data_IF_824400227104
#
_entry.id   IF_824400227104
#
_cell.length_a   1.000
_cell.length_b   1.000
_cell.length_c   1.000
_cell.angle_alpha   90.00
_cell.angle_beta   90.00
_cell.angle_gamma   90.00
#
_symmetry.space_group_name_H-M   'P 1'
#
loop_
_entity.id
_entity.type
_entity.pdbx_description
1 polymer ?
#
# COMPACT_ATOMS: atom_id res chain seq x y z
N UNK A 1 23.49 -25.03 23.07
CA UNK A 1 23.51 -24.33 21.62
C UNK A 1 23.35 -23.27 21.70
N UNK A 2 24.42 -22.68 20.81
CA UNK A 2 24.54 -21.19 20.85
C UNK A 2 23.47 -20.97 19.78
N UNK A 3 23.29 -19.71 20.27
CA UNK A 3 21.98 -18.75 19.40
C UNK A 3 23.18 -17.75 18.44
N UNK A 4 23.35 -18.41 17.51
CA UNK A 4 24.10 -17.25 16.38
C UNK A 4 23.34 -16.58 16.22
N UNK A 5 23.44 -14.84 16.68
CA UNK A 5 23.14 -13.69 15.75
C UNK A 5 23.91 -13.70 14.70
N UNK A 6 23.49 -14.26 13.68
CA UNK A 6 23.99 -14.05 11.71
C UNK A 6 23.65 -12.11 11.92
N UNK A 7 24.18 -11.07 11.93
CA UNK A 7 24.20 -9.75 11.35
C UNK A 7 24.25 -10.42 9.86
N UNK A 8 23.42 -9.76 9.34
CA UNK A 8 23.32 -9.70 7.78
C UNK A 8 24.56 -8.84 7.65
N UNK A 9 25.79 -9.31 7.09
CA UNK A 9 26.64 -8.90 6.05
C UNK A 9 26.00 -8.07 5.09
N UNK A 10 25.83 -6.67 5.05
CA UNK A 10 25.19 -6.27 3.30
C UNK A 10 26.14 -7.21 2.37
N UNK A 11 25.42 -8.21 1.95
CA UNK A 11 26.26 -8.85 0.57
C UNK A 11 25.42 -7.82 -0.44
N UNK A 12 26.19 -6.82 -1.28
CA UNK A 12 25.37 -5.92 -2.29
C UNK A 12 25.47 -6.99 -3.48
N UNK A 13 24.40 -7.74 -3.59
CA UNK A 13 23.86 -8.06 -4.72
C UNK A 13 23.37 -7.13 -5.75
N UNK A 14 24.32 -7.03 -6.58
CA UNK A 14 23.48 -6.67 -7.86
C UNK A 14 22.57 -7.12 -8.17
N UNK A 15 21.44 -7.40 -8.02
CA UNK A 15 20.05 -7.71 -8.56
C UNK A 15 20.52 -6.73 -10.45
N UNK A 16 20.07 -8.24 -10.83
CA UNK A 16 20.17 -7.95 -12.23
C UNK A 16 18.68 -6.95 -12.46
N UNK A 17 18.23 -5.67 -12.75
CA UNK A 17 17.64 -4.98 -12.37
C UNK A 17 16.47 -5.31 -13.18
N UNK A 18 15.46 -6.23 -12.94
CA UNK A 18 14.56 -6.48 -13.77
C UNK A 18 14.08 -5.77 -14.94
N UNK A 19 14.70 -5.02 -15.11
CA UNK A 19 14.07 -3.74 -16.44
C UNK A 19 13.24 -2.84 -15.96
N UNK A 20 13.24 -2.04 -14.78
CA UNK A 20 12.49 -1.33 -14.26
C UNK A 20 13.41 0.13 -14.23
N UNK A 21 12.95 0.93 -15.39
CA UNK A 21 13.36 2.09 -15.78
C UNK A 21 12.49 3.32 -14.99
N UNK A 22 13.32 4.45 -14.25
CA UNK A 22 12.83 5.45 -14.03
C UNK A 22 11.69 5.99 -15.44
N UNK A 23 10.14 6.29 -14.69
CA UNK A 23 9.59 7.16 -15.37
C UNK A 23 9.99 8.88 -15.45
N UNK A 24 9.28 9.64 -16.25
CA UNK A 24 9.27 11.09 -16.85
C UNK A 24 9.43 11.61 -15.25
N UNK A 25 8.51 11.30 -14.40
CA UNK A 25 7.82 11.76 -13.09
C UNK A 25 8.70 12.11 -11.65
N UNK A 26 9.93 10.76 -12.06
CA UNK A 26 11.36 10.39 -11.41
C UNK A 26 12.46 11.14 -12.60
N UNK A 27 12.30 11.96 -12.77
CA UNK A 27 13.22 12.80 -13.73
C UNK A 27 13.19 13.90 -13.24
N UNK A 28 14.62 14.91 -13.35
CA UNK A 28 14.64 15.93 -13.55
C UNK A 28 13.79 16.66 -14.64
N UNK A 29 12.67 17.63 -14.14
CA UNK A 29 11.98 18.59 -15.67
C UNK A 29 12.30 20.24 -15.27
N UNK A 30 12.43 20.52 -16.65
CA UNK A 30 12.79 22.06 -17.07
C UNK A 30 11.60 22.60 -16.58
N UNK A 31 11.63 24.02 -16.25
CA UNK A 31 10.48 25.02 -14.99
C UNK A 31 9.79 24.47 -14.27
N UNK A 32 10.33 23.17 -13.54
CA UNK A 32 9.77 22.57 -12.05
C UNK A 32 10.61 23.15 -11.37
N UNK A 33 9.98 23.77 -10.14
CA UNK A 33 10.63 24.75 -8.88
C UNK A 33 11.11 23.36 -8.09
N UNK A 34 12.48 23.46 -7.55
CA UNK A 34 13.11 22.44 -6.88
C UNK A 34 12.96 22.85 -5.50
N UNK A 35 12.44 21.75 -4.75
CA UNK A 35 13.02 22.18 -2.69
C UNK A 35 14.29 21.80 -2.63
N UNK A 36 14.55 22.10 -1.60
CA UNK A 36 15.73 21.45 -0.96
C UNK A 36 15.80 20.70 0.07
N UNK A 37 17.10 19.77 0.04
CA UNK A 37 16.90 18.65 1.26
C UNK A 37 18.11 19.32 2.72
N UNK A 38 17.68 19.18 3.24
CA UNK A 38 18.52 19.74 4.46
C UNK A 38 19.21 18.54 5.42
N UNK A 39 20.57 18.41 6.47
CA UNK A 39 21.05 17.31 6.88
C UNK A 39 20.85 17.87 8.40
N UNK A 40 20.48 16.89 9.23
CA UNK A 40 20.42 16.86 10.61
C UNK A 40 20.80 15.88 11.11
N UNK A 41 20.75 15.73 12.70
CA UNK A 41 21.32 14.82 13.34
C UNK A 41 20.35 15.02 14.77
N UNK A 42 19.65 14.28 15.32
CA UNK A 42 19.07 14.14 16.44
C UNK A 42 19.96 13.33 17.58
N UNK A 43 20.51 14.06 18.23
CA UNK A 43 21.87 13.03 19.54
C UNK A 43 20.64 12.98 20.54
N UNK A 44 21.11 11.93 21.29
CA UNK A 44 20.66 11.58 22.75
C UNK A 44 19.03 11.20 22.79
N UNK A 45 18.64 10.45 22.00
CA UNK A 45 17.09 10.42 21.78
C UNK A 45 17.06 9.71 22.92
N UNK A 46 15.86 10.44 23.67
CA UNK A 46 15.36 9.57 24.90
C UNK A 46 14.50 8.48 25.11
N UNK A 47 13.53 8.15 23.32
CA UNK A 47 13.31 7.00 23.16
C UNK A 47 14.02 5.46 23.16
N UNK A 48 15.25 5.94 22.18
CA UNK A 48 16.71 5.10 22.59
C UNK A 48 17.81 5.70 22.60
N UNK A 49 17.65 5.19 24.20
CA UNK A 49 19.28 6.33 24.94
C UNK A 49 20.33 6.02 24.17
N UNK A 50 21.50 6.91 24.02
CA UNK A 50 22.27 6.76 23.46
C UNK A 50 22.81 6.51 22.06
N UNK A 51 21.78 7.07 21.73
CA UNK A 51 21.58 6.89 19.82
C UNK A 51 21.80 7.86 19.45
N UNK A 52 22.38 8.18 18.00
CA UNK A 52 22.70 9.53 17.20
C UNK A 52 21.83 8.88 16.19
N UNK A 53 21.17 9.62 15.78
CA UNK A 53 19.95 9.70 14.38
C UNK A 53 20.23 10.53 13.41
N UNK A 54 20.52 10.54 12.04
CA UNK A 54 20.83 10.84 10.95
C UNK A 54 19.56 11.03 10.11
N UNK A 55 18.96 12.07 9.83
CA UNK A 55 17.80 12.37 9.02
C UNK A 55 17.75 13.74 8.47
N UNK A 56 17.24 13.75 7.19
CA UNK A 56 16.90 14.25 5.79
C UNK A 56 15.28 14.85 6.20
N UNK A 57 15.43 16.30 5.71
CA UNK A 57 14.30 17.17 5.92
C UNK A 57 14.46 17.39 4.39
N UNK A 58 13.70 17.28 3.50
CA UNK A 58 12.79 17.61 2.41
C UNK A 58 11.84 18.69 2.03
N UNK A 59 11.98 20.17 1.73
CA UNK A 59 11.23 21.34 2.12
C UNK A 59 11.32 21.52 0.27
N UNK A 60 9.56 22.00 0.17
CA UNK A 60 9.44 21.84 -1.26
C UNK A 60 9.38 23.40 -1.56
N UNK A 61 9.75 23.85 -2.77
CA UNK A 61 9.76 25.49 -3.17
C UNK A 61 8.71 26.27 -2.85
N UNK A 62 7.17 25.30 -2.98
CA UNK A 62 6.20 25.62 -2.92
C UNK A 62 5.38 25.84 -1.36
N UNK A 63 6.39 25.32 -0.02
CA UNK A 63 6.28 25.90 1.23
C UNK A 63 5.71 27.22 1.83
N UNK A 64 4.93 26.94 2.47
CA UNK A 64 4.85 28.37 3.20
C UNK A 64 4.49 28.28 4.57
N UNK A 65 4.85 29.31 5.17
CA UNK A 65 5.15 28.93 6.31
C UNK A 65 3.58 29.06 7.62
N UNK A 66 2.36 29.80 7.02
CA UNK A 66 1.61 30.18 7.26
C UNK A 66 0.14 29.03 7.04
N UNK A 67 0.63 27.83 6.30
CA UNK A 67 -0.13 26.75 6.08
C UNK A 67 0.43 25.48 6.35
N UNK A 68 -0.25 24.93 6.76
CA UNK A 68 0.27 22.96 7.74
C UNK A 68 0.78 22.32 6.51
N UNK A 69 2.07 22.12 6.16
CA UNK A 69 2.39 20.92 5.15
C UNK A 69 1.94 19.71 5.93
N UNK A 70 1.84 18.88 4.63
CA UNK A 70 1.33 17.39 4.49
C UNK A 70 2.84 17.14 5.18
N UNK A 71 2.85 15.95 5.81
CA UNK A 71 4.38 15.58 6.09
C UNK A 71 4.37 13.87 5.73
N UNK A 72 5.63 13.25 4.97
CA UNK A 72 5.81 12.10 4.82
C UNK A 72 6.81 11.50 5.49
N UNK A 73 6.94 10.42 6.17
CA UNK A 73 8.09 10.14 6.82
C UNK A 73 8.73 8.77 6.14
N UNK A 74 10.03 8.89 5.95
CA UNK A 74 10.86 7.65 4.95
C UNK A 74 11.88 7.02 6.09
N UNK A 75 11.86 5.91 6.33
CA UNK A 75 12.76 4.86 6.87
C UNK A 75 13.91 4.49 5.89
N UNK A 76 14.81 4.33 6.35
CA UNK A 76 16.37 4.29 5.65
C UNK A 76 16.58 4.99 4.22
N UNK A 77 16.27 6.45 5.25
CA UNK A 77 16.01 7.56 4.32
C UNK A 77 16.92 8.04 3.17
N UNK A 78 18.58 7.54 3.57
CA UNK A 78 19.30 7.36 2.28
C UNK A 78 18.49 7.35 1.16
N UNK A 79 18.04 5.77 0.92
CA UNK A 79 17.36 4.91 0.00
C UNK A 79 16.44 5.59 -0.65
N UNK A 80 16.04 6.58 -0.25
CA UNK A 80 14.72 7.31 -0.89
C UNK A 80 15.09 8.70 -1.25
N UNK A 81 16.18 9.36 -0.54
CA UNK A 81 15.84 10.23 -0.82
C UNK A 81 16.96 10.93 -1.99
N UNK A 82 18.07 10.12 -1.99
CA UNK A 82 19.10 10.55 -3.24
C UNK A 82 18.55 10.69 -4.58
N UNK A 83 18.67 11.57 -5.87
CA UNK A 83 18.29 11.58 -6.75
C UNK A 83 19.29 10.53 -7.80
N UNK A 84 19.86 10.04 -7.71
CA UNK A 84 20.63 9.08 -8.31
C UNK A 84 19.93 7.53 -7.50
N UNK A 85 19.43 7.36 -6.88
CA UNK A 85 18.83 5.94 -6.05
C UNK A 85 17.57 5.75 -6.97
N UNK A 86 17.20 3.98 -6.64
CA UNK A 86 15.89 4.03 -7.54
C UNK A 86 14.38 4.78 -7.11
N UNK A 87 14.54 5.34 -5.83
CA UNK A 87 12.84 6.11 -6.09
C UNK A 87 13.18 7.68 -6.33
N UNK A 88 14.41 8.13 -5.10
CA UNK A 88 14.88 9.60 -6.10
C UNK A 88 13.39 10.58 -5.96
N UNK A 89 12.99 10.45 -4.29
CA UNK A 89 11.85 10.82 -3.46
C UNK A 89 11.49 12.26 -3.80
N UNK A 90 12.60 13.01 -3.52
CA UNK A 90 12.45 14.69 -3.92
C UNK A 90 12.04 15.27 -4.92
N UNK A 91 12.55 14.34 -6.06
CA UNK A 91 12.44 14.65 -8.35
C UNK A 91 11.25 14.56 -8.07
N UNK A 92 10.57 13.38 -7.64
CA UNK A 92 9.34 12.92 -7.86
C UNK A 92 8.34 13.86 -7.19
N UNK A 93 8.36 14.56 -6.35
CA UNK A 93 7.49 15.43 -5.07
C UNK A 93 8.03 17.22 -5.69
N UNK A 94 9.13 17.32 -6.56
CA UNK A 94 8.82 18.44 -6.94
C UNK A 94 8.10 18.44 -7.86
N UNK A 95 8.39 17.64 -8.71
CA UNK A 95 7.10 16.76 -10.21
C UNK A 95 5.91 17.12 -9.78
N UNK A 96 5.52 16.17 -8.49
CA UNK A 96 4.10 15.93 -8.56
C UNK A 96 3.01 16.78 -7.86
N UNK A 97 4.44 17.94 -6.70
CA UNK A 97 3.59 18.89 -6.30
C UNK A 97 3.32 20.59 -7.54
N UNK A 98 4.23 20.21 -8.11
CA UNK A 98 4.17 21.54 -9.22
C UNK A 98 2.74 21.55 -10.11
N UNK A 99 2.53 19.89 -10.16
CA UNK A 99 1.06 19.81 -11.07
C UNK A 99 -0.18 19.64 -10.12
N UNK A 100 0.21 19.99 -9.09
CA UNK A 100 -0.84 19.47 -7.90
C UNK A 100 -0.90 18.04 -7.68
N UNK A 101 -0.74 17.33 -8.12
CA UNK A 101 -0.46 15.65 -8.02
C UNK A 101 -0.66 14.77 -6.96
N UNK A 102 0.16 15.57 -5.99
CA UNK A 102 -0.35 15.66 -4.31
C UNK A 102 -0.17 16.69 -4.14
N UNK A 103 0.00 16.89 -2.29
CA UNK A 103 -0.15 18.07 -1.33
C UNK A 103 0.95 18.28 -1.35
N UNK A 104 1.19 19.62 -0.71
CA UNK A 104 2.97 20.22 -0.56
C UNK A 104 3.35 19.92 0.71
N UNK A 105 4.33 19.07 0.68
CA UNK A 105 4.76 17.99 1.54
C UNK A 105 6.33 18.26 2.10
N UNK A 106 6.26 18.02 3.60
CA UNK A 106 7.82 18.34 4.02
C UNK A 106 8.09 16.47 3.99
N UNK A 107 9.06 15.94 3.45
CA UNK A 107 9.54 15.16 3.62
C UNK A 107 10.69 14.85 4.63
N UNK A 108 10.45 13.72 5.08
CA UNK A 108 11.17 13.44 6.60
C UNK A 108 11.90 11.81 6.22
N UNK A 109 13.25 11.84 5.87
CA UNK A 109 14.35 10.74 5.70
C UNK A 109 14.96 10.58 7.03
N UNK A 110 14.48 9.37 7.75
CA UNK A 110 15.27 8.89 9.20
C UNK A 110 15.99 7.78 8.64
N UNK A 111 17.32 8.05 8.91
CA UNK A 111 18.11 6.61 9.18
C UNK A 111 17.95 6.31 10.53
N UNK A 112 18.40 4.72 10.41
CA UNK A 112 18.33 4.05 12.19
C UNK A 112 19.14 4.66 12.71
N UNK A 113 19.31 4.92 14.31
CA UNK A 113 19.92 5.41 14.90
C UNK A 113 21.17 4.59 15.06
N UNK A 114 22.40 4.89 15.25
CA UNK A 114 24.05 4.32 15.99
C UNK A 114 24.22 4.56 16.95
N UNK A 115 24.56 3.73 17.45
CA UNK A 115 25.93 3.52 19.07
C UNK A 115 26.94 3.48 18.85
N UNK A 116 27.41 3.55 19.84
CA UNK A 116 29.59 3.82 19.56
C UNK A 116 29.59 2.57 19.26
N UNK A 117 30.38 2.41 18.05
CA UNK A 117 31.13 1.46 17.02
C UNK A 117 30.37 1.47 16.29
N UNK A 118 29.67 1.99 15.28
CA UNK A 118 28.51 2.24 14.75
C UNK A 118 27.58 0.71 14.15
N UNK A 119 27.05 0.64 15.41
CA UNK A 119 26.53 -0.64 15.76
C UNK A 119 24.84 -0.09 15.47
N UNK A 120 24.80 -0.48 14.44
CA UNK A 120 23.19 -0.21 14.07
C UNK A 120 21.68 -0.43 14.54
N UNK A 121 20.93 0.65 14.97
CA UNK A 121 20.02 0.09 15.56
C UNK A 121 18.27 -0.45 15.06
N UNK A 122 18.87 -0.63 13.52
CA UNK A 122 17.94 -0.46 12.56
C UNK A 122 16.94 -1.80 13.38
N UNK A 123 17.66 -3.37 13.56
CA UNK A 123 16.46 -4.19 14.21
C UNK A 123 15.89 -3.77 15.19
N UNK A 124 15.99 -3.46 16.06
CA UNK A 124 16.00 -2.73 17.40
C UNK A 124 14.54 -1.74 17.66
N UNK A 125 14.99 -0.76 16.32
CA UNK A 125 13.89 0.18 16.02
C UNK A 125 12.55 -0.46 15.23
N UNK A 126 12.93 -1.52 14.40
CA UNK A 126 11.70 -1.24 13.18
C UNK A 126 11.12 -2.96 13.82
N UNK A 127 11.90 -3.65 14.35
CA UNK A 127 11.11 -4.95 14.25
C UNK A 127 9.96 -5.03 15.83
N UNK A 128 10.31 -4.49 16.63
CA UNK A 128 8.97 -4.79 17.54
C UNK A 128 7.89 -3.80 16.80
N UNK A 129 6.64 -4.89 17.50
CA UNK A 129 5.46 -4.35 17.11
C UNK A 129 4.74 -3.72 18.28
N UNK A 130 4.97 -2.45 19.11
CA UNK A 130 4.55 -1.83 20.06
C UNK A 130 4.99 -0.40 19.58
N UNK A 131 4.20 0.28 20.63
CA UNK A 131 4.59 2.14 19.94
C UNK A 131 5.59 3.07 20.14
N UNK A 132 6.86 2.21 20.40
CA UNK A 132 8.04 3.02 20.40
C UNK A 132 8.54 3.50 19.62
N UNK A 133 8.63 2.85 18.24
CA UNK A 133 8.95 3.49 17.00
C UNK A 133 8.22 5.00 16.99
N UNK A 134 6.61 4.75 16.84
CA UNK A 134 5.83 5.89 16.57
C UNK A 134 5.89 6.85 17.53
N UNK A 135 6.20 6.59 19.02
CA UNK A 135 6.68 7.88 20.26
C UNK A 135 7.79 8.42 19.75
N UNK A 136 8.80 7.40 19.41
CA UNK A 136 10.04 8.11 18.96
C UNK A 136 9.51 9.21 17.46
N UNK A 137 9.40 8.72 16.24
CA UNK A 137 9.00 10.04 15.32
C UNK A 137 7.92 11.26 15.93
N UNK A 138 6.92 10.88 16.72
CA UNK A 138 5.63 11.99 17.54
C UNK A 138 6.08 12.49 18.40
N UNK A 139 7.33 11.94 19.51
CA UNK A 139 7.95 12.80 20.17
C UNK A 139 9.70 13.75 20.42
N UNK A 140 9.92 13.45 19.29
CA UNK A 140 11.47 13.30 18.62
C UNK A 140 11.49 13.99 17.58
N UNK A 141 11.41 13.07 16.83
CA UNK A 141 11.19 13.67 15.11
C UNK A 141 10.84 14.74 14.48
N UNK A 142 9.45 14.65 14.64
CA UNK A 142 8.36 15.49 13.97
C UNK A 142 8.83 16.98 14.99
N UNK A 143 8.63 17.29 16.46
CA UNK A 143 9.16 18.15 16.87
C UNK A 143 9.92 19.06 16.66
N UNK A 144 11.59 17.88 16.03
CA UNK A 144 12.54 18.59 16.21
C UNK A 144 12.09 19.15 14.69
N UNK A 145 11.96 18.60 13.63
CA UNK A 145 11.62 19.57 12.05
C UNK A 145 10.60 20.38 12.40
N UNK A 146 9.03 20.20 13.33
CA UNK A 146 8.39 21.39 13.89
C UNK A 146 8.62 22.67 13.62
N UNK A 147 10.08 22.45 14.83
CA UNK A 147 10.70 24.06 15.35
C UNK A 147 11.00 25.11 14.01
N UNK A 148 11.24 24.05 13.17
CA UNK A 148 11.39 25.68 11.75
C UNK A 148 10.33 25.37 10.78
N UNK A 149 9.48 24.03 10.76
CA UNK A 149 8.40 24.31 9.76
C UNK A 149 6.93 23.64 10.21
N UNK A 150 5.97 24.74 9.97
CA UNK A 150 4.79 23.95 10.32
C UNK A 150 4.19 22.90 9.62
N UNK A 151 4.19 21.88 10.41
CA UNK A 151 3.71 20.48 10.00
C UNK A 151 2.02 19.90 10.30
N UNK A 152 1.53 19.60 9.35
CA UNK A 152 -0.29 19.31 10.08
C UNK A 152 0.07 18.23 11.00
N UNK A 153 -1.11 18.25 12.37
CA UNK A 153 -1.04 17.54 13.33
C UNK A 153 -2.17 16.56 12.94
N UNK A 154 -2.45 16.62 11.74
CA UNK A 154 -3.78 15.71 11.00
C UNK A 154 -3.25 14.30 10.67
N UNK A 155 -3.80 13.02 10.71
CA UNK A 155 -3.54 11.65 10.32
C UNK A 155 -3.91 11.89 9.07
N UNK A 156 -5.07 12.31 8.57
CA UNK A 156 -5.23 12.70 6.86
C UNK A 156 -3.77 13.23 5.96
N UNK A 157 -3.07 14.00 6.75
CA UNK A 157 -1.70 14.61 5.94
C UNK A 157 -0.72 13.81 6.23
N UNK A 158 -0.87 12.31 7.01
CA UNK A 158 0.92 12.32 7.24
C UNK A 158 0.66 10.55 6.97
N UNK A 159 1.45 10.54 6.10
CA UNK A 159 2.25 9.37 5.57
C UNK A 159 3.66 8.68 6.35
N UNK A 160 3.52 7.42 6.10
CA UNK A 160 4.84 6.61 6.17
C UNK A 160 5.28 5.15 4.94
N UNK A 161 6.75 5.95 4.74
CA UNK A 161 6.83 4.40 4.42
C UNK A 161 8.26 4.11 4.81
N UNK A 162 8.90 3.37 3.74
CA UNK A 162 9.53 1.90 4.28
C UNK A 162 9.80 0.77 3.65
N UNK A 163 11.32 0.64 3.68
CA UNK A 163 11.13 -1.17 2.56
C UNK A 163 11.54 -2.03 3.84
N UNK A 164 11.34 -3.25 3.40
CA UNK A 164 12.08 -4.47 4.13
C UNK A 164 11.16 -4.53 5.98
N UNK A 165 12.37 -3.98 6.80
CA UNK A 165 11.72 -4.02 8.52
C UNK A 165 11.27 -2.54 8.11
N UNK A 166 11.80 -1.43 7.28
CA UNK A 166 11.06 -0.21 7.42
C UNK A 166 10.07 -0.34 7.03
N UNK A 167 9.78 -1.26 5.94
CA UNK A 167 8.29 -1.17 5.59
C UNK A 167 7.13 -1.81 6.89
N UNK A 168 7.69 -2.86 7.55
CA UNK A 168 7.18 -3.14 8.33
C UNK A 168 6.90 -2.35 10.07
N UNK A 169 8.21 -1.72 10.28
CA UNK A 169 8.15 -0.40 11.20
C UNK A 169 6.69 0.53 10.87
N UNK A 170 7.07 0.99 8.99
CA UNK A 170 6.03 2.02 8.54
C UNK A 170 4.75 1.45 8.42
N UNK A 171 4.28 0.31 8.80
CA UNK A 171 3.07 -0.51 9.20
C UNK A 171 2.99 -0.10 10.82
N UNK A 172 3.56 -0.45 11.56
CA UNK A 172 3.11 -0.63 12.71
C UNK A 172 3.22 0.95 13.13
N UNK A 173 3.90 1.79 13.18
CA UNK A 173 3.62 2.78 13.51
C UNK A 173 1.91 3.32 12.99
N UNK A 174 1.58 3.37 11.82
CA UNK A 174 0.40 3.74 11.88
C UNK A 174 -0.56 2.43 12.56
N UNK A 175 -0.67 1.35 12.37
CA UNK A 175 -1.34 0.54 13.13
C UNK A 175 -1.17 0.94 14.76
N UNK A 176 -0.47 1.16 15.19
CA UNK A 176 -0.79 1.70 16.83
C UNK A 176 -1.00 3.06 17.44
N UNK A 177 -0.33 4.00 16.20
CA UNK A 177 -1.21 5.48 16.20
C UNK A 177 -1.84 5.77 14.86
N UNK A 178 -3.28 5.18 14.60
CA UNK A 178 -3.98 5.40 13.36
C UNK A 178 -4.39 6.87 13.27
N UNK A 179 -4.63 7.21 14.23
CA UNK A 179 -4.55 8.80 14.69
C UNK A 179 -3.88 9.73 14.26
N UNK A 180 -2.13 9.43 14.33
CA UNK A 180 -1.50 10.41 13.65
C UNK A 180 -0.99 10.10 12.33
N UNK A 181 -1.04 8.89 11.59
CA UNK A 181 -0.23 8.33 10.56
C UNK A 181 -1.67 7.44 9.79
N UNK A 182 -2.23 7.44 9.02
CA UNK A 182 -3.37 7.17 8.44
C UNK A 182 -2.65 6.86 7.11
N UNK A 183 -1.68 6.58 6.39
CA UNK A 183 -1.34 6.57 5.23
C UNK A 183 -0.13 5.82 5.18
N UNK A 184 0.62 4.36 4.74
CA UNK A 184 1.53 3.65 4.90
C UNK A 184 1.38 3.05 3.77
N UNK A 185 2.93 3.07 3.27
CA UNK A 185 3.44 2.85 1.87
C UNK A 185 4.97 1.68 2.43
N UNK A 186 4.32 0.08 2.01
CA UNK A 186 5.10 -0.67 2.31
C UNK A 186 5.73 -1.60 1.35
N UNK A 187 7.20 -0.77 1.20
CA UNK A 187 7.96 -1.98 -0.17
C UNK A 187 8.69 -3.01 0.35
N UNK A 188 8.41 -4.54 -0.44
CA UNK A 188 9.19 -5.41 -0.21
C UNK A 188 9.30 -5.75 1.86
N UNK A 189 8.50 -5.59 2.13
CA UNK A 189 8.39 -5.39 3.65
C UNK A 189 8.48 -6.86 4.52
N UNK A 190 8.84 -7.00 5.67
CA UNK A 190 9.23 -7.87 6.48
C UNK A 190 8.21 -8.91 6.89
N UNK A 191 7.05 -8.99 6.46
CA UNK A 191 5.94 -9.75 7.30
C UNK A 191 6.27 -10.98 7.20
N UNK A 192 7.12 -11.93 7.58
CA UNK A 192 7.56 -13.04 7.95
C UNK A 192 8.69 -13.22 9.29
N UNK A 193 8.84 -11.85 9.43
CA UNK A 193 9.94 -11.80 11.00
C UNK A 193 8.96 -12.78 12.07
N UNK A 194 9.92 -13.48 12.32
CA UNK A 194 8.98 -14.09 13.62
C UNK A 194 9.36 -13.01 14.99
N UNK A 195 9.86 -12.17 14.70
CA UNK A 195 9.65 -11.10 15.47
C UNK A 195 9.35 -9.84 14.97
N UNK A 196 7.97 -9.43 14.89
CA UNK A 196 7.75 -8.61 13.99
C UNK A 196 6.34 -8.79 13.15
N UNK A 197 6.69 -9.29 12.40
CA UNK A 197 5.91 -9.09 10.77
C UNK A 197 4.66 -10.22 11.12
N UNK A 198 5.19 -11.35 11.27
CA UNK A 198 4.17 -12.62 10.93
C UNK A 198 3.09 -12.72 11.71
N UNK A 199 2.75 -11.96 12.63
CA UNK A 199 1.46 -11.51 13.34
C UNK A 199 0.29 -10.84 12.61
N UNK A 200 0.98 -9.95 11.70
CA UNK A 200 0.14 -9.26 11.15
C UNK A 200 -0.98 -9.47 9.91
N UNK A 201 -1.21 -10.45 9.26
CA UNK A 201 -2.23 -11.11 8.53
C UNK A 201 -3.55 -11.22 9.62
N UNK A 202 -2.79 -12.11 10.85
CA UNK A 202 -3.57 -12.44 11.78
C UNK A 202 -4.27 -11.15 12.55
N UNK A 203 -3.55 -9.98 12.89
CA UNK A 203 -4.12 -9.08 13.56
C UNK A 203 -5.15 -8.69 12.82
N UNK A 204 -4.92 -7.84 11.31
CA UNK A 204 -5.87 -7.27 10.45
C UNK A 204 -6.90 -8.35 10.13
N UNK A 205 -7.06 -9.40 10.11
CA UNK A 205 -8.21 -10.14 10.10
C UNK A 205 -9.03 -10.12 10.79
N UNK A 206 -8.47 -10.10 12.49
CA UNK A 206 -9.56 -9.98 13.79
C UNK A 206 -10.31 -8.54 13.73
N UNK A 207 -10.10 -7.24 12.76
CA UNK A 207 -10.76 -5.85 12.98
C UNK A 207 -11.82 -6.03 11.28
N UNK A 208 -12.17 -7.34 10.41
CA UNK A 208 -13.35 -7.47 10.27
C UNK A 208 -14.41 -6.69 10.78
N UNK A 209 -15.08 -5.88 9.73
CA UNK A 209 -16.04 -5.02 10.54
C UNK A 209 -15.69 -3.40 11.42
N UNK A 210 -14.60 -3.34 11.14
CA UNK A 210 -14.45 -2.08 11.78
C UNK A 210 -12.70 -1.85 11.82
N UNK A 211 -12.02 -2.23 10.54
CA UNK A 211 -10.74 -1.65 10.14
C UNK A 211 -10.40 0.04 10.46
N UNK A 212 -8.91 -0.68 11.33
CA UNK A 212 -8.38 1.07 11.66
C UNK A 212 -8.41 1.99 10.18
N UNK A 213 -8.77 3.17 10.41
CA UNK A 213 -8.71 3.92 9.40
C UNK A 213 -6.89 4.40 8.86
N UNK A 214 -6.31 3.13 8.47
CA UNK A 214 -5.31 3.31 7.55
C UNK A 214 -5.66 3.17 6.21
N UNK A 215 -4.83 3.87 5.45
CA UNK A 215 -4.59 3.01 3.95
C UNK A 215 -3.36 2.58 3.92
N UNK A 216 -3.20 1.78 2.80
CA UNK A 216 -1.86 0.47 3.07
C UNK A 216 -1.44 0.48 1.30
N UNK A 217 -0.31 1.16 1.04
CA UNK A 217 0.29 0.88 -0.63
C UNK A 217 1.20 -0.17 -0.15
N UNK A 218 1.03 -1.39 -0.49
CA UNK A 218 1.84 -2.75 -0.54
C UNK A 218 2.73 -3.00 -1.70
N UNK A 219 4.19 -2.90 -2.21
CA UNK A 219 4.97 -3.65 -3.26
C UNK A 219 5.89 -4.72 -2.78
N UNK A 220 5.62 -5.62 -3.71
CA UNK A 220 6.61 -6.65 -3.22
C UNK A 220 7.08 -7.32 -4.88
N UNK A 221 8.18 -8.52 -4.82
CA UNK A 221 8.68 -8.57 -6.24
C UNK A 221 8.35 -10.42 -6.00
N UNK A 222 7.78 -11.22 -7.09
CA UNK A 222 7.87 -12.40 -7.09
C UNK A 222 8.98 -13.51 -7.25
N UNK A 223 10.72 -12.79 -7.00
CA UNK A 223 11.67 -13.39 -6.61
C UNK A 223 12.21 -12.80 -5.09
N UNK A 224 11.44 -12.20 -4.55
CA UNK A 224 11.41 -11.55 -3.41
C UNK A 224 12.84 -12.36 -2.61
N UNK A 225 13.28 -12.30 -1.56
CA UNK A 225 14.40 -13.07 -0.13
C UNK A 225 12.86 -14.39 -0.09
N UNK A 226 13.71 -15.66 -0.02
CA UNK A 226 13.35 -17.01 0.77
C UNK A 226 14.45 -17.29 1.46
N UNK A 227 14.81 -17.27 2.50
CA UNK A 227 15.06 -17.46 3.48
C UNK A 227 14.97 -17.88 4.99
N UNK A 228 15.65 -18.74 6.10
CA UNK A 228 15.52 -19.35 7.31
C UNK A 228 13.82 -18.22 8.02
N UNK A 229 13.69 -17.11 7.81
CA UNK A 229 13.30 -16.12 8.42
C UNK A 229 11.56 -16.01 7.82
N UNK A 230 11.63 -17.16 6.62
CA UNK A 230 10.28 -17.10 5.67
C UNK A 230 10.55 -16.63 4.62
N UNK A 231 9.45 -16.42 3.71
CA UNK A 231 9.29 -15.86 2.43
C UNK A 231 8.86 -14.52 2.32
N UNK A 232 9.11 -13.62 1.90
CA UNK A 232 9.20 -12.37 1.48
C UNK A 232 7.60 -12.15 0.77
N UNK A 233 7.92 -12.54 -0.55
CA UNK A 233 6.70 -12.61 -1.67
C UNK A 233 5.76 -12.83 -0.52
N UNK A 234 5.80 -14.02 0.25
CA UNK A 234 4.50 -15.32 0.57
C UNK A 234 3.55 -14.37 1.99
N UNK A 235 5.10 -13.93 2.64
CA UNK A 235 4.52 -12.54 3.62
C UNK A 235 3.48 -11.63 3.34
N UNK A 236 4.08 -10.41 1.89
CA UNK A 236 3.18 -9.12 1.44
C UNK A 236 2.14 -10.15 0.65
N UNK A 237 1.87 -11.47 0.22
CA UNK A 237 1.05 -12.16 0.08
C UNK A 237 -0.13 -12.45 0.79
N UNK A 238 0.48 -13.03 1.90
CA UNK A 238 -0.38 -13.05 3.09
C UNK A 238 -1.45 -11.52 3.79
N UNK A 239 -0.58 -10.38 3.64
CA UNK A 239 -1.02 -9.23 4.03
C UNK A 239 -2.13 -8.38 3.11
N UNK A 240 -1.64 -8.47 2.17
CA UNK A 240 -2.71 -8.49 0.90
C UNK A 240 -4.12 -9.26 1.10
N UNK A 241 -4.02 -10.59 1.08
CA UNK A 241 -5.36 -11.96 1.38
C UNK A 241 -5.87 -10.96 3.03
N UNK A 242 -4.97 -10.61 3.57
CA UNK A 242 -5.27 -9.97 5.29
C UNK A 242 -6.67 -8.90 5.38
N UNK A 243 -5.91 -7.82 4.44
CA UNK A 243 -6.30 -6.31 4.15
C UNK A 243 -7.69 -6.31 3.15
N UNK A 244 -7.50 -7.33 1.87
CA UNK A 244 -8.72 -7.46 1.70
C UNK A 244 -9.95 -7.73 2.67
N UNK A 245 -9.36 -9.36 3.13
CA UNK A 245 -10.48 -9.79 4.17
C UNK A 245 -10.75 -8.61 5.02
N UNK A 246 -10.38 -8.07 5.90
CA UNK A 246 -10.47 -6.63 6.31
C UNK A 246 -11.02 -5.67 5.88
N UNK A 247 -11.07 -5.66 4.78
CA UNK A 247 -12.07 -4.69 3.74
C UNK A 247 -11.09 -3.08 4.35
N UNK A 248 -9.30 -3.39 4.52
CA UNK A 248 -8.93 -1.89 4.06
C UNK A 248 -8.90 -1.28 2.99
N UNK A 249 -8.39 0.38 2.87
CA UNK A 249 -8.34 0.88 1.60
C UNK A 249 -7.03 0.44 1.34
N UNK A 250 -6.70 -0.46 0.34
CA UNK A 250 -5.22 -0.77 0.37
C UNK A 250 -5.05 -1.42 -1.53
N UNK A 251 -4.09 -1.22 -2.03
CA UNK A 251 -3.73 -1.60 -3.09
C UNK A 251 -2.16 -2.03 -2.95
N UNK A 252 -2.21 -2.98 -3.94
CA UNK A 252 -0.88 -4.09 -4.03
C UNK A 252 -0.06 -4.68 -5.06
N UNK A 253 0.88 -4.12 -5.45
CA UNK A 253 1.27 -4.31 -6.76
C UNK A 253 2.37 -5.03 -6.65
N UNK A 254 2.58 -6.21 -7.51
CA UNK A 254 3.30 -7.45 -7.37
C UNK A 254 4.72 -7.31 -8.60
N UNK A 255 5.49 -6.56 -8.94
CA UNK A 255 6.92 -6.80 -9.53
C UNK A 255 6.95 -8.29 -9.73
N UNK A 256 8.66 -8.55 -10.41
CA UNK A 256 9.31 -9.20 -11.08
C UNK A 256 10.80 -9.43 -10.46
N UNK A 257 11.02 -8.69 -9.78
CA UNK A 257 12.66 -7.96 -8.80
C UNK A 257 12.48 -9.11 -7.88
N UNK A 258 13.73 -8.68 -7.15
CA UNK A 258 13.81 -8.93 -5.77
C UNK A 258 13.86 -8.45 -4.79
N UNK A 259 14.70 -8.36 -3.78
CA UNK A 259 14.76 -7.80 -2.55
C UNK A 259 15.44 -6.14 -2.66
N UNK A 260 14.66 -5.42 -3.18
CA UNK A 260 15.18 -3.95 -4.07
C UNK A 260 14.59 -3.29 -4.21
N UNK A 261 14.67 -1.78 -4.55
CA UNK A 261 13.66 -0.90 -4.81
C UNK A 261 13.27 -0.31 -6.44
N UNK A 262 13.85 -1.33 -6.85
CA UNK A 262 13.72 -1.26 -8.59
C UNK A 262 12.04 -0.71 -9.04
N UNK A 263 11.45 -2.07 -8.84
CA UNK A 263 10.06 -1.17 -9.05
C UNK A 263 9.69 -0.90 -8.15
N UNK A 264 9.59 -0.66 -6.99
CA UNK A 264 9.00 0.31 -6.01
C UNK A 264 9.52 1.69 -6.49
N UNK A 265 11.30 1.96 -7.17
CA UNK A 265 10.87 3.46 -7.42
C UNK A 265 10.61 3.70 -8.55
N UNK A 266 9.93 2.75 -9.50
CA UNK A 266 10.13 3.02 -10.98
C UNK A 266 8.67 3.43 -10.84
N UNK A 267 7.62 2.61 -9.92
CA UNK A 267 5.84 2.57 -9.72
C UNK A 267 5.95 4.39 -8.39
N UNK A 268 7.05 4.64 -8.11
CA UNK A 268 6.65 5.49 -6.86
C UNK A 268 5.77 6.80 -7.41
N UNK A 269 6.07 7.31 -8.39
CA UNK A 269 4.98 8.52 -8.71
C UNK A 269 3.42 7.99 -8.59
N UNK A 270 3.12 6.82 -9.06
CA UNK A 270 1.84 6.64 -8.92
C UNK A 270 1.60 5.85 -7.40
N UNK A 271 2.41 5.39 -6.62
CA UNK A 271 2.25 5.22 -5.55
C UNK A 271 1.81 6.56 -4.76
N UNK A 272 2.51 7.93 -4.75
CA UNK A 272 2.05 8.95 -4.49
C UNK A 272 0.74 9.67 -4.73
N UNK A 273 0.75 9.81 -5.89
CA UNK A 273 -0.51 9.83 -6.56
C UNK A 273 -1.66 9.06 -5.62
N UNK A 274 -1.56 7.98 -5.83
CA UNK A 274 -2.48 6.86 -4.93
C UNK A 274 -2.82 7.01 -3.65
N UNK A 275 -1.67 7.08 -3.01
CA UNK A 275 -2.04 7.30 -1.39
C UNK A 275 -2.49 9.00 -0.79
N UNK A 276 -2.38 9.82 -1.16
CA UNK A 276 -2.80 11.16 -1.92
C UNK A 276 -4.01 11.78 -2.54
N UNK A 277 -4.93 10.78 -2.83
CA UNK A 277 -6.16 10.57 -4.27
C UNK A 277 -6.93 11.63 -3.91
N UNK A 278 -6.85 11.46 -2.08
CA UNK A 278 -8.55 12.43 -1.94
C UNK A 278 -8.20 13.10 -1.30
N UNK A 279 -6.55 13.45 -0.83
CA UNK A 279 -6.49 14.61 0.09
C UNK A 279 -6.71 16.04 -0.20
N UNK A 280 -7.13 17.18 0.36
CA UNK A 280 -7.87 18.71 -0.22
C UNK A 280 -6.61 18.81 -1.18
N UNK A 281 -7.51 19.96 -1.88
CA UNK A 281 -6.81 20.50 -3.48
C UNK A 281 -6.01 19.93 -4.37
N UNK A 282 -5.68 18.45 -3.99
CA UNK A 282 -5.33 17.45 -4.74
C UNK A 282 -6.12 17.74 -6.20
N UNK A 283 -5.13 17.91 -6.97
CA UNK A 283 -6.15 17.35 -8.54
C UNK A 283 -5.93 15.87 -8.67
N UNK A 284 -6.62 14.73 -8.86
CA UNK A 284 -6.99 13.46 -8.76
C UNK A 284 -6.66 13.41 -10.57
N UNK A 285 -5.89 12.87 -10.80
CA UNK A 285 -6.03 12.61 -12.02
C UNK A 285 -7.02 12.30 -12.95
N UNK A 286 -7.59 12.81 -13.84
CA UNK A 286 -8.39 12.41 -14.55
C UNK A 286 -8.64 10.86 -14.93
N UNK A 287 -9.24 10.47 -13.66
CA UNK A 287 -9.98 9.37 -14.10
C UNK A 287 -11.55 9.41 -14.70
N UNK A 288 -11.15 9.96 -15.95
CA UNK A 288 -12.54 9.50 -17.24
C UNK A 288 -12.84 8.07 -16.45
N UNK A 289 -13.76 7.69 -16.16
CA UNK A 289 -14.40 6.74 -15.46
C UNK A 289 -13.76 5.27 -16.14
N UNK A 290 -12.87 5.05 -15.32
CA UNK A 290 -12.14 3.68 -16.06
C UNK A 290 -12.92 2.84 -15.85
N UNK A 291 -14.18 2.89 -16.37
CA UNK A 291 -15.22 1.65 -16.39
C UNK A 291 -14.83 0.67 -17.77
N UNK A 292 -13.86 1.69 -18.70
CA UNK A 292 -13.61 0.61 -20.01
C UNK A 292 -13.15 -0.45 -19.47
N UNK A 293 -12.05 -0.23 -18.17
CA UNK A 293 -11.14 -1.61 -17.81
C UNK A 293 -12.24 -2.54 -17.53
N UNK A 294 -13.14 -2.40 -16.99
CA UNK A 294 -14.33 -3.57 -16.50
C UNK A 294 -15.27 -3.74 -17.29
N UNK A 295 -15.80 -3.30 -18.26
CA UNK A 295 -17.09 -2.41 -19.47
C UNK A 295 -16.81 -4.19 -19.91
N UNK A 296 -17.93 -4.71 -20.23
CA UNK A 296 -17.24 -6.10 -21.36
C UNK A 296 -18.19 -7.09 -20.35
N UNK A 297 -17.73 -8.75 -20.79
CA UNK A 297 -18.32 -10.05 -20.53
C UNK A 297 -17.30 -10.40 -19.85
N UNK A 298 -17.21 -11.25 -18.13
CA UNK A 298 -16.15 -11.89 -17.29
C UNK A 298 -17.14 -13.33 -17.13
N UNK A 299 -16.48 -14.33 -17.55
CA UNK A 299 -16.88 -15.50 -16.85
C UNK A 299 -15.97 -15.50 -15.48
N UNK A 300 -17.30 -15.44 -14.45
CA UNK A 300 -16.71 -15.73 -13.11
C UNK A 300 -16.72 -16.96 -12.28
N UNK A 301 -15.80 -17.51 -11.92
CA UNK A 301 -16.01 -18.75 -11.14
C UNK A 301 -15.96 -18.29 -9.81
N UNK A 302 -17.52 -19.40 -8.93
CA UNK A 302 -17.21 -18.70 -7.60
C UNK A 302 -16.91 -20.12 -6.90
N UNK A 303 -15.59 -20.39 -5.88
CA UNK A 303 -15.15 -21.67 -5.44
C UNK A 303 -15.97 -21.81 -3.79
N UNK A 304 -17.30 -22.48 -3.70
CA UNK A 304 -17.88 -22.61 -2.61
C UNK A 304 -17.22 -24.64 -2.02
N UNK A 305 -16.55 -23.99 -0.90
CA UNK A 305 -16.17 -25.38 -0.56
C UNK A 305 -15.41 -26.55 -1.37
N UNK A 306 -15.28 -25.68 -2.27
CA UNK A 306 -14.08 -26.91 -3.16
C UNK A 306 -15.19 -27.19 -4.31
N UNK A 307 -16.55 -26.52 -4.68
CA UNK A 307 -17.76 -27.43 -5.47
C UNK A 307 -17.55 -25.40 -6.42
N UNK A 308 -17.28 -25.26 -7.52
CA UNK A 308 -17.00 -24.20 -8.41
C UNK A 308 -18.84 -23.91 -8.90
N UNK A 309 -19.02 -22.49 -9.08
CA UNK A 309 -20.03 -22.31 -9.92
C UNK A 309 -19.85 -21.13 -10.74
N UNK A 310 -20.34 -21.61 -11.61
CA UNK A 310 -19.85 -20.35 -12.54
C UNK A 310 -20.96 -19.56 -13.25
N UNK A 311 -20.34 -18.41 -13.68
CA UNK A 311 -21.40 -17.62 -14.26
C UNK A 311 -20.86 -16.47 -15.32
N UNK A 312 -21.76 -15.82 -15.57
CA UNK A 312 -21.48 -14.84 -16.58
C UNK A 312 -22.13 -13.70 -16.13
N UNK A 313 -20.76 -12.63 -15.45
CA UNK A 313 -21.07 -11.05 -15.39
C UNK A 313 -20.92 -9.95 -16.65
N UNK A 314 -21.58 -9.57 -16.92
CA UNK A 314 -21.52 -8.34 -18.07
C UNK A 314 -22.35 -7.12 -17.52
N UNK A 315 -20.73 -6.30 -17.81
CA UNK A 315 -21.10 -5.10 -17.40
C UNK A 315 -21.10 -4.06 -18.46
N UNK A 316 -21.82 -2.97 -18.58
CA UNK A 316 -22.24 -2.05 -18.94
C UNK A 316 -21.98 -0.48 -18.02
N UNK A 317 -21.83 0.69 -19.39
CA UNK A 317 -22.07 1.98 -18.95
C UNK A 317 -22.81 2.53 -19.43
N UNK A 318 -23.29 3.70 -19.00
CA UNK A 318 -24.15 4.16 -19.37
C UNK A 318 -24.40 5.46 -18.33
N UNK A 319 -24.30 6.82 -19.18
CA UNK A 319 -23.94 8.13 -19.23
C UNK A 319 -23.32 8.15 -17.73
N UNK A 320 -22.25 7.48 -17.22
CA UNK A 320 -21.52 7.49 -16.31
C UNK A 320 -21.58 6.23 -15.22
N UNK A 321 -22.91 5.34 -15.24
CA UNK A 321 -23.31 4.92 -13.83
C UNK A 321 -22.68 3.57 -14.54
N UNK A 322 -22.57 2.45 -13.82
CA UNK A 322 -22.51 1.40 -13.87
C UNK A 322 -23.71 0.13 -13.96
N UNK A 323 -23.88 -0.50 -14.88
CA UNK A 323 -25.07 -1.32 -14.72
C UNK A 323 -24.37 -3.27 -15.43
N UNK A 324 -24.71 -4.10 -14.35
CA UNK A 324 -24.35 -5.49 -14.93
C UNK A 324 -25.58 -6.62 -14.94
N UNK A 325 -25.26 -7.69 -15.39
CA UNK A 325 -26.63 -8.60 -15.60
C UNK A 325 -25.41 -9.37 -14.88
N UNK A 326 -26.11 -10.67 -14.22
CA UNK A 326 -25.01 -11.67 -13.76
C UNK A 326 -26.05 -12.97 -13.88
N UNK A 327 -25.36 -13.94 -14.23
CA UNK A 327 -25.99 -15.02 -15.40
C UNK A 327 -25.33 -16.35 -15.00
N UNK A 328 -26.14 -17.68 -13.67
CA UNK A 328 -25.47 -18.59 -13.49
C UNK A 328 -25.52 -19.29 -13.71
N UNK A 329 -24.76 -20.42 -13.88
CA UNK A 329 -24.88 -21.69 -14.71
C UNK A 329 -26.60 -22.82 -13.82
N UNK A 330 -26.29 -22.25 -12.54
CA UNK A 330 -27.47 -23.72 -12.06
C UNK A 330 -28.92 -22.64 -11.84
N UNK A 331 -28.70 -21.54 -11.50
CA UNK A 331 -29.65 -20.57 -11.12
C UNK A 331 -30.39 -19.57 -11.85
N UNK A 332 -29.12 -19.69 -12.89
CA UNK A 332 -30.05 -18.56 -14.14
C UNK A 332 -29.82 -17.05 -13.78
N UNK A 333 -30.64 -16.11 -14.11
CA UNK A 333 -30.05 -14.40 -13.83
C UNK A 333 -30.47 -14.57 -12.75
N UNK A 334 -29.72 -13.80 -12.30
CA UNK A 334 -29.62 -13.55 -10.48
C UNK A 334 -29.71 -11.93 -10.62
N UNK A 335 -30.35 -11.18 -9.17
CA UNK A 335 -31.07 -10.21 -9.13
C UNK A 335 -29.89 -9.77 -9.05
N UNK A 336 -29.31 -8.27 -9.47
CA UNK A 336 -28.13 -7.35 -9.06
C UNK A 336 -28.77 -6.53 -8.13
N UNK A 337 -28.18 -6.22 -7.11
CA UNK A 337 -28.56 -4.79 -6.24
C UNK A 337 -27.81 -3.23 -6.99
N UNK A 338 -26.77 -3.65 -6.79
CA UNK A 338 -25.79 -2.73 -7.04
C UNK A 338 -24.35 -3.17 -7.69
N UNK A 339 -23.65 -2.05 -8.20
CA UNK A 339 -22.34 -2.36 -8.80
C UNK A 339 -21.38 -1.03 -8.70
N UNK A 340 -20.14 -1.18 -8.33
CA UNK A 340 -19.31 -0.20 -8.17
C UNK A 340 -17.91 -0.36 -8.45
N UNK A 341 -16.79 0.64 -9.13
CA UNK A 341 -15.84 0.24 -9.20
C UNK A 341 -14.81 1.61 -8.80
N UNK A 342 -14.37 1.34 -7.85
CA UNK A 342 -13.42 2.45 -7.21
C UNK A 342 -11.88 1.87 -7.11
N UNK A 343 -11.05 2.05 -7.39
CA UNK A 343 -9.55 1.91 -7.46
C UNK A 343 -9.21 0.31 -7.35
N UNK A 344 -9.30 -0.22 -8.69
CA UNK A 344 -9.36 -1.33 -9.09
C UNK A 344 -10.50 -2.12 -8.27
N UNK A 345 -11.13 -1.81 -7.55
CA UNK A 345 -11.90 -2.74 -6.77
C UNK A 345 -13.25 -2.59 -7.75
N UNK A 346 -13.64 -4.13 -8.07
CA UNK A 346 -15.24 -4.13 -8.57
C UNK A 346 -15.92 -5.04 -7.45
N UNK A 347 -16.97 -3.95 -6.88
CA UNK A 347 -18.14 -4.65 -6.25
C UNK A 347 -19.62 -4.67 -6.28
N UNK A 348 -19.87 -5.88 -5.85
CA UNK A 348 -21.66 -5.90 -6.69
C UNK A 348 -22.26 -6.92 -5.58
N UNK A 349 -23.31 -6.21 -5.30
CA UNK A 349 -24.53 -6.65 -4.68
C UNK A 349 -25.21 -7.77 -5.46
N UNK A 350 -25.53 -8.55 -5.05
CA UNK A 350 -26.79 -9.64 -5.65
C UNK A 350 -27.87 -10.38 -4.47
N UNK A 351 -28.92 -10.46 -5.11
CA UNK A 351 -30.05 -11.31 -4.07
C UNK A 351 -29.50 -12.94 -4.00
N UNK A 352 -29.24 -13.21 -3.06
CA UNK A 352 -28.66 -14.73 -2.49
C UNK A 352 -29.68 -15.80 -3.17
N UNK A 353 -29.07 -16.54 -4.42
CA UNK A 353 -29.77 -17.56 -4.96
C UNK A 353 -29.69 -18.90 -4.31
N UNK A 354 -31.05 -19.85 -4.55
CA UNK A 354 -31.39 -20.71 -4.06
C UNK A 354 -30.41 -22.07 -4.12
N UNK A 355 -29.38 -22.16 -4.66
CA UNK A 355 -28.15 -22.77 -4.53
C UNK A 355 -27.05 -22.70 -3.43
N UNK A 356 -27.08 -21.06 -3.16
CA UNK A 356 -26.22 -20.63 -2.26
C UNK A 356 -26.83 -20.48 -0.91
N UNK A 357 -27.92 -21.21 -0.51
CA UNK A 357 -28.91 -20.93 0.79
C UNK A 357 -28.31 -22.20 1.68
N UNK A 358 -27.25 -23.14 1.49
CA UNK A 358 -26.89 -24.22 1.87
C UNK A 358 -25.80 -24.04 2.74
N UNK A 359 -24.90 -23.42 2.45
CA UNK A 359 -23.57 -23.05 3.16
C UNK A 359 -23.39 -21.80 3.97
N UNK A 360 -24.41 -20.93 3.97
CA UNK A 360 -23.83 -19.86 4.91
C UNK A 360 -25.14 -20.41 5.83
N UNK A 361 -24.42 -19.86 7.42
CA UNK A 361 -25.35 -20.11 8.88
C UNK A 361 -25.75 -18.58 8.76
N UNK A 362 -25.73 -17.89 7.98
CA UNK A 362 -26.12 -15.91 8.75
C UNK A 362 -27.43 -16.19 7.30
N UNK A 363 -28.61 -15.81 8.04
CA UNK A 363 -29.92 -15.12 7.09
C UNK A 363 -29.81 -14.42 6.13
N UNK A 364 -28.39 -13.75 5.85
CA UNK A 364 -28.33 -12.58 4.83
C UNK A 364 -29.19 -12.84 3.44
N UNK A 365 -30.45 -12.15 2.87
CA UNK A 365 -30.79 -11.78 1.77
C UNK A 365 -29.28 -11.41 0.65
N UNK A 366 -28.82 -10.81 0.81
CA UNK A 366 -27.81 -10.42 -0.27
C UNK A 366 -26.85 -11.22 0.22
N UNK A 367 -25.95 -10.72 -1.46
CA UNK A 367 -23.98 -11.35 -1.26
C UNK A 367 -23.93 -10.77 -1.63
N UNK A 368 -22.28 -10.09 -1.13
CA UNK A 368 -21.29 -8.84 -1.55
C UNK A 368 -20.30 -9.50 -2.10
N UNK A 369 -19.68 -9.06 -3.56
CA UNK A 369 -18.62 -9.57 -3.67
C UNK A 369 -17.70 -8.94 -4.12
N UNK A 370 -16.17 -8.93 -3.99
CA UNK A 370 -15.21 -7.57 -3.71
C UNK A 370 -13.89 -8.37 -5.10
N UNK A 371 -14.25 -7.96 -5.88
CA UNK A 371 -12.76 -8.49 -6.80
C UNK A 371 -12.01 -7.15 -7.10
N UNK A 372 -10.29 -7.99 -7.28
CA UNK A 372 -9.64 -7.14 -7.46
C UNK A 372 -9.21 -7.31 -9.19
N UNK A 373 -9.29 -6.37 -9.89
CA UNK A 373 -9.31 -5.89 -11.49
C UNK A 373 -7.56 -6.32 -11.97
N UNK A 374 -7.52 -6.38 -12.21
CA UNK A 374 -6.04 -6.81 -13.01
C UNK A 374 -5.93 -6.98 -14.70
N UNK A 375 -5.89 -6.21 -15.46
CA UNK A 375 -6.01 -6.37 -16.92
C UNK A 375 -7.54 -7.07 -17.28
N UNK A 376 -7.01 -8.56 -17.70
CA UNK A 376 -8.38 -9.38 -18.05
C UNK A 376 -8.30 -10.88 -17.17
N UNK A 377 -8.14 -10.22 -15.59
CA UNK A 377 -8.36 -10.76 -14.35
C UNK A 377 -9.03 -10.11 -13.28
N UNK A 378 -10.14 -11.13 -12.87
CA UNK A 378 -11.22 -10.94 -11.71
C UNK A 378 -10.07 -11.65 -10.25
N UNK A 379 -9.87 -11.31 -9.52
CA UNK A 379 -9.63 -12.00 -8.25
C UNK A 379 -10.15 -11.66 -6.89
N UNK A 380 -10.80 -12.07 -5.92
CA UNK A 380 -11.60 -11.57 -4.87
C UNK A 380 -12.27 -12.84 -4.25
N UNK A 381 -13.15 -12.55 -3.27
CA UNK A 381 -13.96 -12.71 -2.54
C UNK A 381 -15.54 -12.46 -2.65
N UNK A 382 -16.31 -13.29 -2.38
CA UNK A 382 -17.67 -13.48 -1.88
C UNK A 382 -17.55 -12.91 -0.48
N UNK A 383 -19.23 -12.47 0.42
CA UNK A 383 -19.10 -12.89 1.92
C UNK A 383 -20.58 -12.76 1.90
N UNK A 384 -21.17 -12.84 2.54
CA UNK A 384 -22.84 -13.30 3.13
C UNK A 384 -23.17 -11.99 3.49
N UNK A 385 -22.64 -10.92 3.54
CA UNK A 385 -22.48 -9.46 3.83
C UNK A 385 -20.86 -8.97 4.33
N UNK A 386 -20.68 -7.87 4.76
CA UNK A 386 -19.68 -7.08 5.05
C UNK A 386 -19.12 -7.55 6.48
N UNK A 387 -20.28 -8.04 7.10
CA UNK A 387 -19.93 -8.59 8.90
C UNK A 387 -19.75 -10.21 8.66
N UNK A 388 -20.02 -10.82 7.64
CA UNK A 388 -19.92 -11.96 7.99
C UNK A 388 -17.94 -12.39 7.64
N UNK A 389 -17.83 -13.47 8.83
CA UNK A 389 -16.88 -14.25 9.06
C UNK A 389 -15.90 -15.07 8.33
N UNK A 390 -17.02 -15.15 6.53
CA UNK A 390 -16.75 -16.24 6.08
C UNK A 390 -16.54 -15.33 4.26
N UNK A 391 -15.44 -16.22 3.33
CA UNK A 391 -15.01 -15.18 2.50
C UNK A 391 -15.01 -16.73 2.07
N UNK A 392 -15.47 -16.86 0.33
CA UNK A 392 -15.20 -18.14 -0.60
C UNK A 392 -14.58 -16.74 -1.80
N UNK A 393 -13.59 -18.11 -2.49
CA UNK A 393 -12.74 -17.35 -3.47
C UNK A 393 -13.87 -17.04 -4.81
N UNK A 394 -13.48 -15.78 -5.59
CA UNK A 394 -13.89 -15.74 -6.84
C UNK A 394 -12.97 -14.94 -7.83
N UNK A 395 -12.80 -15.77 -8.85
CA UNK A 395 -12.23 -15.70 -9.98
C UNK A 395 -12.88 -14.85 -11.14
N UNK A 396 -12.10 -14.54 -12.36
CA UNK A 396 -13.02 -14.01 -13.35
C UNK A 396 -12.08 -13.63 -14.25
N UNK A 397 -12.42 -13.88 -15.39
CA UNK A 397 -11.53 -13.92 -16.59
C UNK A 397 -12.90 -13.08 -17.93
N UNK A 398 -11.90 -12.34 -18.55
CA UNK A 398 -12.85 -11.52 -20.23
C UNK A 398 -12.93 -12.36 -20.58
N UNK A 399 -14.26 -12.39 -21.29
CA UNK A 399 -14.53 -13.10 -22.43
C UNK A 399 -13.44 -12.32 -23.77
N UNK A 400 -13.13 -13.06 -24.43
CA UNK A 400 -12.29 -12.69 -25.44
C UNK A 400 -13.31 -12.12 -26.35
N UNK A 401 -12.61 -10.83 -26.33
CA UNK A 401 -13.88 -9.73 -27.80
C UNK A 401 -12.70 -9.55 -28.47
N UNK A 402 -13.23 -8.58 -30.06
CA UNK A 402 -12.13 -8.52 -30.62
C UNK A 402 -11.49 -6.94 -30.60
N UNK A 403 -10.32 -7.74 -30.44
CA UNK A 403 -8.53 -6.87 -29.95
C UNK A 403 -9.59 -5.67 -30.62
N UNK A 404 -9.23 -4.65 -29.29
CA UNK A 404 -9.54 -3.05 -29.91
C UNK A 404 -8.04 -2.73 -29.81
N UNK A 405 -8.01 -2.51 -31.00
CA UNK A 405 -6.41 -1.88 -31.43
C UNK A 405 -6.07 -0.54 -30.57
N UNK A 406 -5.32 -0.23 -29.66
CA UNK A 406 -5.23 0.55 -29.09
C UNK A 406 -4.49 1.82 -30.08
N UNK A 407 -5.35 3.07 -30.05
CA UNK A 407 -5.11 4.45 -31.09
C UNK A 407 -4.67 5.60 -30.16
#
# INVERSE_FOLDING_TARGET
>A
MKIILIALMSVAFSATNAGYEPGEDSMPNQGVPKGKVEKHLLNNSRIYPGTTHEYQVYVPAQYRQDEPAAVMVFQDGDAYVHPEEQVRAPTVFDNLIHRNEMPVIIGIFVNPGTKEKSHDQRDVEYLPLDDTYARFLLEEILPAVGNNYNLTGDAAGRAICGMSDGGLAAFTVAWERPGSFSKVISHIGSYTRLRGGSEYPYRIRLTRGDPKPIRVFLQDGSNDLNLLQGNWTLGNLAMESALMYARYDYRFEMGTGGHDLAHAGAIFPDTVRWIWRDYPGVRRAVETSRHFIIVGEWHVVTNILGTEYNAVLTIGERNGELHATLVDETDGEIDLRSITFEDRILRYVYARPPSQLSWQKDSTEEIETWLKVHDDSLTGALSGDIDSEIDFSVTGRRAAGPIRSQK
#
